data_IF_371019177801
#
_entry.id   IF_371019177801
#
_cell.length_a   1.000
_cell.length_b   1.000
_cell.length_c   1.000
_cell.angle_alpha   90.00
_cell.angle_beta   90.00
_cell.angle_gamma   90.00
#
_symmetry.space_group_name_H-M   'P 1'
#
loop_
_entity.id
_entity.type
_entity.pdbx_description
1 polymer ?
#
# COMPACT_ATOMS: atom_id res chain seq x y z
N UNK A 1 14.20 23.17 -10.82
CA UNK A 1 13.32 21.79 -10.49
C UNK A 1 14.36 20.73 -11.23
N UNK A 2 14.60 19.87 -10.84
CA UNK A 2 15.46 18.77 -11.16
C UNK A 2 14.59 17.84 -11.22
N UNK A 3 14.83 17.08 -12.10
CA UNK A 3 14.33 16.09 -13.25
C UNK A 3 13.88 14.61 -12.04
N UNK A 4 14.85 14.77 -10.96
CA UNK A 4 14.52 13.69 -9.94
C UNK A 4 13.26 14.29 -8.57
N UNK A 5 13.12 15.27 -8.65
CA UNK A 5 11.69 15.46 -8.25
C UNK A 5 10.23 15.16 -8.56
N UNK A 6 10.71 14.70 -10.07
CA UNK A 6 9.36 14.44 -11.15
C UNK A 6 9.28 12.80 -10.86
N UNK A 7 10.81 12.19 -10.85
CA UNK A 7 10.76 10.71 -10.85
C UNK A 7 10.59 9.80 -9.19
N UNK A 8 10.74 10.80 -8.30
CA UNK A 8 10.43 10.35 -7.10
C UNK A 8 8.43 10.76 -6.62
N UNK A 9 7.99 11.64 -7.34
CA UNK A 9 6.62 11.90 -7.21
C UNK A 9 5.69 11.03 -7.75
N UNK A 10 6.32 10.53 -9.07
CA UNK A 10 6.18 9.45 -9.90
C UNK A 10 5.72 7.84 -9.57
N UNK A 11 6.74 7.61 -8.85
CA UNK A 11 7.67 6.24 -8.07
C UNK A 11 6.49 6.18 -6.60
N UNK A 12 6.43 7.62 -5.93
CA UNK A 12 5.24 7.30 -4.90
C UNK A 12 4.05 7.02 -5.53
N UNK A 13 3.43 7.64 -6.58
CA UNK A 13 1.95 7.57 -7.29
C UNK A 13 2.42 6.03 -7.44
N UNK A 14 2.74 5.47 -8.42
CA UNK A 14 2.98 3.87 -8.57
C UNK A 14 3.02 3.05 -7.69
N UNK A 15 3.61 3.35 -6.77
CA UNK A 15 3.58 2.71 -5.34
C UNK A 15 2.56 2.45 -4.57
N UNK A 16 1.81 3.36 -4.44
CA UNK A 16 0.52 3.83 -3.69
C UNK A 16 -0.50 3.16 -4.75
N UNK A 17 -0.49 3.23 -6.16
CA UNK A 17 -1.72 2.67 -6.75
C UNK A 17 -1.34 0.96 -6.52
N UNK A 18 -0.60 0.75 -7.06
CA UNK A 18 0.48 -0.60 -6.68
C UNK A 18 -0.44 -1.78 -5.35
N UNK A 19 -0.23 -0.69 -4.11
CA UNK A 19 -0.28 -1.16 -2.85
C UNK A 19 -1.63 -1.45 -2.60
N UNK A 20 -2.35 -0.04 -3.36
CA UNK A 20 -4.46 0.18 -3.33
C UNK A 20 -4.57 -1.53 -4.06
N UNK A 21 -4.30 -1.73 -5.47
CA UNK A 21 -4.65 -2.23 -5.78
C UNK A 21 -4.76 -3.98 -5.43
N UNK A 22 -3.12 -4.16 -5.36
CA UNK A 22 -2.79 -5.42 -4.95
C UNK A 22 -3.60 -5.94 -3.28
N UNK A 23 -3.44 -4.99 -2.55
CA UNK A 23 -4.24 -4.92 -1.35
C UNK A 23 -5.60 -5.82 -1.18
N UNK A 24 -6.79 -5.41 -2.26
CA UNK A 24 -7.70 -5.98 -2.00
C UNK A 24 -7.87 -7.50 -2.72
N UNK A 25 -6.86 -7.47 -3.59
CA UNK A 25 -6.77 -8.99 -3.96
C UNK A 25 -5.78 -10.29 -3.21
N UNK A 26 -5.04 -9.18 -2.43
CA UNK A 26 -4.16 -10.01 -1.03
C UNK A 26 -5.42 -10.38 -0.17
N UNK A 27 -6.30 -9.62 -0.02
CA UNK A 27 -7.63 -10.15 1.48
C UNK A 27 -8.96 -11.05 0.34
N UNK A 28 -8.84 -10.88 -0.57
CA UNK A 28 -9.32 -11.96 -1.53
C UNK A 28 -8.97 -13.52 -1.23
N UNK A 29 -7.27 -13.38 -1.54
CA UNK A 29 -6.84 -14.60 -1.81
C UNK A 29 -6.27 -14.94 0.24
N UNK A 30 -6.11 -14.17 1.06
CA UNK A 30 -6.19 -14.27 2.41
C UNK A 30 -7.43 -15.47 2.92
N UNK A 31 -8.81 -14.74 2.37
CA UNK A 31 -10.19 -15.19 2.75
C UNK A 31 -10.34 -16.04 2.40
N UNK A 32 -9.92 -16.34 1.38
CA UNK A 32 -10.23 -17.54 0.50
C UNK A 32 -9.27 -18.92 1.45
N UNK A 33 -8.07 -18.44 1.78
CA UNK A 33 -7.13 -19.53 1.94
C UNK A 33 -7.79 -19.56 3.50
N UNK A 34 -7.99 -18.93 3.77
CA UNK A 34 -8.69 -18.67 5.73
C UNK A 34 -9.95 -19.89 5.64
N UNK A 35 -10.75 -19.55 4.40
CA UNK A 35 -11.90 -20.81 4.43
C UNK A 35 -11.67 -21.97 3.71
N UNK A 36 -11.17 -22.08 2.80
CA UNK A 36 -10.30 -23.27 2.58
C UNK A 36 -9.62 -24.02 3.88
N UNK A 37 -8.60 -23.55 3.90
CA UNK A 37 -7.61 -24.08 4.74
C UNK A 37 -7.72 -24.30 6.73
N UNK A 38 -9.00 -23.39 7.47
CA UNK A 38 -9.79 -24.10 8.18
C UNK A 38 -9.06 -23.46 9.29
N UNK A 39 -8.80 -24.60 10.46
CA UNK A 39 -8.01 -24.39 11.46
C UNK A 39 -6.22 -24.26 11.28
N UNK A 40 -5.94 -25.39 10.31
CA UNK A 40 -4.16 -25.45 10.42
C UNK A 40 -4.16 -24.48 9.37
N UNK A 41 -4.47 -23.80 8.68
CA UNK A 41 -4.33 -22.31 8.10
C UNK A 41 -4.05 -20.91 8.87
N UNK A 42 -4.96 -21.18 9.92
CA UNK A 42 -5.07 -19.90 11.05
C UNK A 42 -4.04 -20.05 11.66
N UNK A 43 -3.88 -21.49 12.19
CA UNK A 43 -2.73 -21.90 13.45
C UNK A 43 -1.14 -22.01 12.57
N UNK A 44 -0.87 -21.57 11.48
CA UNK A 44 0.24 -21.69 10.61
C UNK A 44 0.52 -20.19 10.92
N UNK A 45 1.64 -20.05 11.19
CA UNK A 45 2.76 -18.98 10.64
C UNK A 45 1.82 -17.40 9.45
N UNK A 46 1.50 -18.03 8.67
CA UNK A 46 1.62 -17.50 7.42
C UNK A 46 0.06 -16.99 7.83
N UNK A 47 -0.90 -17.75 8.05
CA UNK A 47 -2.34 -17.51 8.13
C UNK A 47 -2.35 -16.20 9.40
N UNK A 48 -1.80 -16.63 10.59
CA UNK A 48 -1.72 -15.41 11.76
C UNK A 48 -0.71 -14.44 11.22
N UNK A 49 -0.09 -14.02 10.65
CA UNK A 49 0.92 -13.07 10.49
C UNK A 49 0.33 -12.38 8.76
N UNK A 50 -0.25 -12.71 7.62
CA UNK A 50 -0.29 -12.35 7.17
C UNK A 50 -1.32 -11.52 7.19
N UNK A 51 -2.31 -11.29 7.91
CA UNK A 51 -3.30 -10.09 7.91
C UNK A 51 -2.70 -8.78 8.52
N UNK A 52 -1.73 -8.95 9.40
CA UNK A 52 -0.55 -7.84 10.22
C UNK A 52 -0.06 -7.77 8.86
N UNK A 53 1.36 -8.49 7.67
CA UNK A 53 2.03 -7.53 6.95
C UNK A 53 0.83 -6.78 5.84
N UNK A 54 -0.67 -7.75 5.86
CA UNK A 54 -1.38 -6.59 4.73
C UNK A 54 -1.67 -5.29 5.47
N UNK A 55 -2.09 -5.45 6.76
CA UNK A 55 -2.13 -4.25 8.01
C UNK A 55 -0.85 -2.91 7.43
N UNK A 56 -0.22 -3.49 7.27
CA UNK A 56 1.09 -2.79 7.39
C UNK A 56 1.79 -2.39 5.66
N UNK A 57 1.35 -3.09 4.70
CA UNK A 57 1.06 -2.60 3.49
C UNK A 57 0.42 -1.60 2.88
N UNK A 58 -1.29 -1.26 3.39
CA UNK A 58 -2.12 -0.60 3.47
C UNK A 58 -1.75 0.98 4.19
N UNK A 59 -0.78 0.72 5.70
CA UNK A 59 -0.60 1.99 6.11
C UNK A 59 1.11 2.14 5.25
N UNK A 60 1.77 1.77 4.60
CA UNK A 60 2.74 2.08 4.13
C UNK A 60 1.93 2.47 2.69
N UNK A 61 1.21 2.00 2.28
CA UNK A 61 0.28 2.90 1.02
C UNK A 61 -0.18 3.84 1.18
N UNK A 62 -0.96 4.06 2.19
CA UNK A 62 -1.87 5.50 2.62
C UNK A 62 -0.68 6.65 2.83
N UNK A 63 0.64 6.50 4.26
CA UNK A 63 1.37 7.53 4.28
C UNK A 63 2.23 7.68 2.75
N UNK A 64 2.53 7.08 1.82
CA UNK A 64 3.10 7.38 0.26
C UNK A 64 1.85 8.24 -0.07
N UNK A 65 0.54 7.83 -0.26
CA UNK A 65 -0.12 8.72 -1.04
C UNK A 65 -0.57 9.94 -0.46
N UNK A 66 -0.73 9.84 1.06
CA UNK A 66 -0.40 11.45 1.63
C UNK A 66 0.73 12.13 1.67
N UNK A 67 2.04 11.51 1.55
CA UNK A 67 3.13 12.33 1.07
C UNK A 67 3.02 12.66 -0.23
N UNK A 68 2.53 12.34 -1.46
CA UNK A 68 2.33 11.90 -2.70
C UNK A 68 1.33 13.72 -2.89
N UNK A 69 0.18 13.61 -1.60
CA UNK A 69 -0.57 14.89 -1.91
C UNK A 69 -0.22 16.23 -1.55
N UNK A 70 0.57 15.94 -0.40
CA UNK A 70 1.04 16.61 0.53
C UNK A 70 2.29 17.70 -0.57
N UNK A 71 3.53 17.30 -1.08
CA UNK A 71 3.92 17.58 -2.37
C UNK A 71 3.98 18.37 -3.59
N UNK A 72 2.00 18.12 -4.09
CA UNK A 72 1.44 19.00 -4.91
C UNK A 72 0.74 20.03 -4.07
N UNK A 73 0.49 20.06 -2.78
CA UNK A 73 -0.13 21.03 -2.57
C UNK A 73 1.19 22.51 -2.24
N UNK A 74 2.27 21.95 -1.46
CA UNK A 74 3.23 22.80 -1.95
C UNK A 74 4.13 23.74 -2.86
N UNK A 75 3.43 22.45 -4.14
CA UNK A 75 3.94 23.51 -5.39
C UNK A 75 3.16 24.48 -5.95
N UNK A 76 1.57 24.19 -5.66
CA UNK A 76 0.37 24.99 -5.41
C UNK A 76 1.16 26.23 -5.37
N UNK A 77 1.52 26.26 -4.12
CA UNK A 77 1.72 27.66 -2.92
C UNK A 77 2.72 28.36 -3.72
N UNK A 78 3.75 27.45 -4.19
CA UNK A 78 5.18 28.83 -4.78
C UNK A 78 4.90 29.51 -6.27
N UNK A 79 3.50 28.74 -6.74
CA UNK A 79 3.66 29.19 -8.06
C UNK A 79 2.29 30.61 -8.24
N UNK A 80 1.59 31.08 -6.77
CA UNK A 80 1.57 32.19 -6.34
C UNK A 80 2.64 33.08 -5.88
#
# INVERSE_FOLDING_TARGET
>A
MTDIDRGEVFGLRTAALALLTTCPLALFFLLVSWIAGGSAFKDSIFGNYALTFLLLGVVAGLVCALRSRAAEKTKEQSRH
#
